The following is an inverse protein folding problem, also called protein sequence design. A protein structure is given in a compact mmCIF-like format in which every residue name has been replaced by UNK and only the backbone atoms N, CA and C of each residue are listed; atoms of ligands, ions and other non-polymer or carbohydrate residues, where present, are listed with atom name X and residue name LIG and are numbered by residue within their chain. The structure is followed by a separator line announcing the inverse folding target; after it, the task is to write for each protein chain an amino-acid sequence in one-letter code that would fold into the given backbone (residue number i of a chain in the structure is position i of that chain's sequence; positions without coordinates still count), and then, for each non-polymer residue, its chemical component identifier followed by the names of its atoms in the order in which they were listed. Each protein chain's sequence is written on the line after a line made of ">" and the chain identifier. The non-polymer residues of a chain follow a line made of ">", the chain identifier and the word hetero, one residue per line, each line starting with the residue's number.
data_IF_818595596775
#
_entry.id   IF_818595596775
#
_cell.length_a   1.000
_cell.length_b   1.000
_cell.length_c   1.000
_cell.angle_alpha   90.00
_cell.angle_beta   90.00
_cell.angle_gamma   90.00
#
_symmetry.space_group_name_H-M   'P 1'
#
loop_
_entity.id
_entity.type
_entity.pdbx_description
1 polymer ?
#
# COMPACT_ATOMS: atom_id res chain seq x y z
N UNK A 1 13.53 19.93 81.29
CA UNK A 1 13.04 18.82 80.18
C UNK A 1 13.88 19.01 78.76
N UNK A 2 14.18 17.74 78.34
CA UNK A 2 14.78 18.24 77.06
C UNK A 2 14.22 17.54 76.11
N UNK A 3 13.74 18.94 74.95
CA UNK A 3 12.68 18.28 73.37
C UNK A 3 13.36 17.51 72.95
N UNK A 4 13.16 16.73 72.70
CA UNK A 4 13.49 15.31 71.32
C UNK A 4 12.79 15.64 69.98
N UNK A 5 13.78 16.51 68.98
CA UNK A 5 13.26 17.02 68.26
C UNK A 5 13.22 15.69 67.15
N UNK A 6 11.90 14.84 66.69
CA UNK A 6 12.27 13.87 65.62
C UNK A 6 12.27 14.77 64.38
N UNK A 7 13.39 14.44 63.54
CA UNK A 7 13.57 14.70 62.13
C UNK A 7 13.03 13.31 61.54
N UNK A 8 11.70 13.61 60.96
CA UNK A 8 11.44 12.36 59.47
C UNK A 8 11.97 12.70 58.65
N UNK A 9 13.39 12.08 58.04
CA UNK A 9 13.60 12.26 56.73
C UNK A 9 12.91 11.00 56.26
N UNK A 10 12.30 11.29 55.32
CA UNK A 10 11.61 10.73 54.45
C UNK A 10 12.36 10.60 52.94
N UNK A 11 12.60 8.91 53.10
CA UNK A 11 13.24 8.63 52.10
C UNK A 11 12.25 8.47 51.17
N UNK A 12 12.03 9.38 49.99
CA UNK A 12 11.63 9.15 48.90
C UNK A 12 12.79 7.69 48.16
N UNK A 13 12.34 6.32 48.27
CA UNK A 13 12.76 5.72 48.12
C UNK A 13 12.13 5.68 46.08
N UNK A 14 12.74 6.26 45.21
CA UNK A 14 12.20 6.53 43.58
C UNK A 14 12.71 4.74 43.54
N UNK A 15 11.68 3.87 43.22
CA UNK A 15 11.40 2.81 42.67
C UNK A 15 11.89 2.93 41.34
N UNK A 16 13.53 2.95 41.13
CA UNK A 16 13.83 2.73 39.31
C UNK A 16 13.23 1.54 39.26
N UNK A 17 11.86 1.30 38.57
CA UNK A 17 11.61 -0.12 38.00
C UNK A 17 12.68 -0.45 37.13
N UNK A 18 13.38 -1.58 37.36
CA UNK A 18 14.45 -2.03 36.80
C UNK A 18 13.96 -2.62 35.45
N UNK A 19 14.29 -1.86 34.20
CA UNK A 19 13.85 -2.50 32.92
C UNK A 19 13.91 -3.85 32.47
N UNK A 20 12.72 -4.34 32.27
CA UNK A 20 12.75 -5.90 32.11
C UNK A 20 13.84 -5.92 30.69
N UNK A 21 14.10 -7.85 30.67
CA UNK A 21 15.10 -8.42 29.56
C UNK A 21 14.47 -7.71 27.90
N UNK A 22 12.97 -7.36 27.82
CA UNK A 22 12.57 -7.22 26.72
C UNK A 22 12.62 -5.72 26.31
N UNK A 23 12.39 -4.98 27.59
CA UNK A 23 12.82 -3.45 27.04
C UNK A 23 13.77 -2.87 26.98
N UNK A 24 14.65 -3.79 27.59
CA UNK A 24 15.99 -3.38 27.38
C UNK A 24 16.75 -3.93 26.03
N UNK A 25 16.03 -5.20 24.85
CA UNK A 25 16.04 -5.32 23.84
C UNK A 25 15.07 -4.63 22.97
N UNK A 26 14.01 -4.13 22.70
CA UNK A 26 13.44 -3.28 22.59
C UNK A 26 13.99 -1.55 22.12
N UNK A 27 14.88 -1.35 23.38
CA UNK A 27 15.38 0.02 23.76
C UNK A 27 16.64 -0.22 22.46
N UNK A 28 17.09 -1.57 22.20
CA UNK A 28 18.25 -2.05 21.58
C UNK A 28 18.25 -1.72 19.80
N UNK A 29 16.75 -2.48 19.78
CA UNK A 29 16.03 -2.56 18.86
C UNK A 29 16.13 -0.49 17.93
N UNK A 30 15.40 0.07 18.58
CA UNK A 30 15.05 1.17 18.08
C UNK A 30 16.36 1.94 18.14
N UNK A 31 17.50 1.77 18.98
CA UNK A 31 18.72 2.15 19.43
C UNK A 31 19.51 2.40 18.36
N UNK A 32 19.40 0.76 17.31
CA UNK A 32 20.32 0.81 15.83
C UNK A 32 19.43 0.82 14.84
N UNK A 33 18.38 0.95 14.62
CA UNK A 33 17.28 1.49 13.59
C UNK A 33 17.85 3.18 13.42
N UNK A 34 17.88 3.96 14.99
CA UNK A 34 17.45 4.77 14.50
C UNK A 34 19.31 5.65 14.38
N UNK A 35 20.41 4.82 14.78
CA UNK A 35 21.49 5.14 14.44
C UNK A 35 22.50 5.02 13.59
N UNK A 36 22.11 3.58 12.82
CA UNK A 36 22.67 2.67 12.18
C UNK A 36 21.40 2.16 10.84
N UNK A 37 20.50 2.68 10.97
CA UNK A 37 19.19 2.28 10.06
C UNK A 37 20.02 2.49 8.41
N UNK A 38 19.27 1.36 7.57
CA UNK A 38 19.48 1.42 6.18
C UNK A 38 18.04 1.74 5.23
N UNK A 39 17.28 1.32 6.26
CA UNK A 39 15.81 1.49 5.20
C UNK A 39 15.85 2.78 4.48
N UNK A 40 16.21 3.77 4.62
CA UNK A 40 15.92 5.52 4.28
C UNK A 40 17.35 5.08 2.42
N UNK A 41 18.30 4.52 3.12
CA UNK A 41 19.38 4.84 1.57
C UNK A 41 18.62 3.42 1.23
N UNK A 42 18.50 2.56 1.18
CA UNK A 42 17.49 1.48 0.91
C UNK A 42 16.48 1.99 -0.48
N UNK A 43 15.89 3.07 0.48
CA UNK A 43 14.32 3.25 -0.05
C UNK A 43 15.36 4.60 -1.29
N UNK A 44 16.25 5.40 -1.29
CA UNK A 44 16.55 6.31 -1.79
C UNK A 44 17.70 5.36 -3.07
N UNK A 45 18.19 4.31 -2.99
CA UNK A 45 18.38 3.51 -3.82
C UNK A 45 17.17 2.83 -5.26
N UNK A 46 16.26 2.30 -4.80
CA UNK A 46 15.21 1.75 -5.06
C UNK A 46 13.97 2.91 -5.53
N UNK A 47 13.89 3.54 -5.37
CA UNK A 47 13.49 4.87 -5.80
C UNK A 47 13.78 5.94 -7.24
N UNK A 48 15.25 5.78 -6.52
CA UNK A 48 15.58 7.25 -7.53
C UNK A 48 16.61 6.15 -8.63
N UNK A 49 16.78 4.85 -8.58
CA UNK A 49 18.09 4.01 -9.81
C UNK A 49 17.18 3.41 -10.15
N UNK A 50 16.21 2.78 -9.51
CA UNK A 50 14.87 2.40 -10.13
C UNK A 50 14.19 2.69 -10.98
N UNK A 51 13.56 3.49 -9.65
CA UNK A 51 12.11 3.87 -9.99
C UNK A 51 10.81 3.85 -9.84
N UNK A 52 9.92 3.81 -11.10
CA UNK A 52 8.46 3.06 -11.11
C UNK A 52 8.57 1.87 -11.62
N UNK A 53 8.02 1.31 -11.24
CA UNK A 53 8.35 0.14 -11.19
C UNK A 53 7.25 -0.87 -11.13
N UNK A 54 5.86 -0.81 -12.44
CA UNK A 54 4.62 -1.72 -12.20
C UNK A 54 4.90 -3.05 -12.89
N UNK A 55 4.24 -3.81 -12.57
CA UNK A 55 4.82 -5.15 -12.90
C UNK A 55 4.49 -5.75 -14.11
N UNK A 56 5.64 -6.41 -14.85
CA UNK A 56 5.40 -6.96 -16.30
C UNK A 56 6.93 -5.42 -16.53
N UNK A 57 6.92 -4.63 -16.23
CA UNK A 57 7.45 -3.68 -16.56
C UNK A 57 9.39 -3.33 -16.34
N UNK A 58 9.92 -2.90 -17.43
CA UNK A 58 11.64 -3.05 -17.35
C UNK A 58 12.15 -2.85 -15.79
N UNK A 59 11.22 -1.53 -14.81
CA UNK A 59 11.44 -0.98 -13.85
C UNK A 59 11.30 -2.67 -12.98
N UNK A 60 10.29 -3.26 -13.22
CA UNK A 60 9.57 -4.33 -11.50
C UNK A 60 10.58 -5.10 -11.93
N UNK A 61 11.55 -5.49 -13.24
CA UNK A 61 12.47 -6.51 -13.10
C UNK A 61 13.74 -5.89 -12.51
N UNK A 62 14.17 -4.56 -12.89
CA UNK A 62 15.18 -4.41 -12.32
C UNK A 62 14.82 -4.46 -10.59
N UNK A 63 14.33 -4.10 -9.91
CA UNK A 63 13.19 -3.99 -8.93
C UNK A 63 13.75 -5.45 -8.07
N UNK A 64 13.08 -6.67 -9.32
CA UNK A 64 13.63 -7.96 -8.99
C UNK A 64 15.30 -7.98 -8.40
N UNK A 65 16.19 -7.72 -9.05
CA UNK A 65 17.51 -7.79 -9.40
C UNK A 65 17.97 -6.64 -8.09
N UNK A 66 17.29 -5.38 -7.73
CA UNK A 66 18.41 -4.57 -7.10
C UNK A 66 17.63 -5.19 -5.26
N UNK A 67 16.79 -6.15 -5.17
CA UNK A 67 16.30 -6.53 -3.68
C UNK A 67 17.06 -7.80 -3.66
N UNK A 68 16.95 -8.81 -4.73
CA UNK A 68 17.43 -9.47 -4.65
C UNK A 68 19.14 -9.63 -3.98
N UNK A 69 20.06 -8.98 -4.94
CA UNK A 69 21.72 -8.64 -4.92
C UNK A 69 21.49 -7.59 -3.37
N UNK A 70 20.44 -6.49 -2.95
CA UNK A 70 20.22 -6.18 -1.44
C UNK A 70 20.10 -7.24 -0.18
N UNK A 71 19.24 -8.04 -0.66
CA UNK A 71 19.44 -9.31 0.60
C UNK A 71 20.73 -9.94 0.72
N UNK A 72 21.29 -10.51 -0.56
CA UNK A 72 22.86 -10.93 -0.37
C UNK A 72 23.91 -10.13 0.24
N UNK A 73 24.22 -8.78 -0.08
CA UNK A 73 25.01 -7.79 0.30
C UNK A 73 25.13 -8.17 1.82
N UNK A 74 23.44 -8.25 2.66
CA UNK A 74 23.44 -8.14 4.08
C UNK A 74 23.56 -9.85 4.43
N UNK A 75 24.27 -10.85 3.57
CA UNK A 75 24.37 -12.13 3.89
C UNK A 75 23.57 -12.81 4.80
N UNK A 76 22.18 -12.57 4.04
CA UNK A 76 20.79 -13.61 4.95
C UNK A 76 21.41 -15.13 4.61
N UNK A 77 21.11 -16.15 5.28
CA UNK A 77 21.23 -17.78 5.43
C UNK A 77 20.43 -17.97 4.39
N UNK A 78 19.67 -17.72 3.51
CA UNK A 78 19.24 -18.16 2.13
C UNK A 78 18.74 -16.73 1.51
N UNK A 79 18.64 -16.65 0.01
CA UNK A 79 18.29 -15.54 -0.63
C UNK A 79 17.85 -15.97 -2.13
N UNK A 80 16.77 -16.38 -2.39
CA UNK A 80 16.31 -16.72 -3.51
C UNK A 80 15.05 -15.98 -4.19
N UNK A 81 14.76 -15.94 -5.57
CA UNK A 81 13.43 -15.87 -6.29
C UNK A 81 12.35 -16.93 -6.24
N UNK A 82 11.24 -16.32 -6.58
CA UNK A 82 9.87 -17.63 -6.90
C UNK A 82 8.88 -16.92 -7.99
N UNK A 83 9.43 -17.53 -8.90
CA UNK A 83 8.50 -17.26 -10.23
C UNK A 83 7.49 -17.14 -10.17
N UNK A 84 6.71 -16.56 -11.11
CA UNK A 84 5.38 -16.32 -11.63
C UNK A 84 4.83 -15.29 -12.42
N UNK A 85 3.98 -15.39 -13.28
CA UNK A 85 3.49 -14.39 -14.51
C UNK A 85 2.37 -13.59 -13.74
N UNK A 86 2.26 -12.61 -14.49
CA UNK A 86 1.77 -11.10 -14.04
C UNK A 86 1.39 -10.25 -15.21
N UNK A 87 0.19 -9.10 -14.94
CA UNK A 87 0.03 -8.64 -16.07
C UNK A 87 1.03 -7.88 -16.42
N UNK A 88 0.54 -7.85 -17.89
CA UNK A 88 1.10 -6.64 -18.51
C UNK A 88 0.91 -5.39 -19.20
N UNK A 89 0.38 -4.54 -18.44
CA UNK A 89 0.10 -2.75 -18.69
C UNK A 89 1.32 -2.08 -19.02
N UNK A 90 0.73 -1.26 -19.96
CA UNK A 90 1.41 -0.19 -20.47
C UNK A 90 0.67 0.61 -20.46
N UNK A 91 1.01 2.40 -19.91
CA UNK A 91 0.25 3.25 -19.88
C UNK A 91 0.19 3.92 -21.14
N UNK A 92 1.52 3.63 -22.16
CA UNK A 92 1.92 4.35 -23.57
C UNK A 92 2.12 5.58 -23.39
N UNK A 93 1.47 6.94 -24.59
CA UNK A 93 2.35 8.14 -23.72
C UNK A 93 0.98 8.98 -23.23
N UNK A 94 1.85 10.26 -22.75
CA UNK A 94 1.10 11.41 -21.68
C UNK A 94 -0.78 11.52 -22.85
N UNK A 95 -1.15 11.31 -21.74
CA UNK A 95 -2.94 11.13 -22.02
C UNK A 95 -3.43 13.00 -22.07
N UNK A 96 -4.18 12.90 -22.88
CA UNK A 96 -5.01 14.67 -23.18
C UNK A 96 -6.64 14.28 -23.02
N UNK A 97 -6.78 15.34 -21.67
CA UNK A 97 -8.16 15.37 -21.16
C UNK A 97 -8.32 16.99 -21.69
N UNK A 98 -9.53 17.22 -22.31
CA UNK A 98 -10.02 18.25 -22.44
C UNK A 98 -11.32 19.04 -22.41
N UNK A 99 -12.12 20.05 -21.80
CA UNK A 99 -13.30 20.52 -22.00
C UNK A 99 -12.72 21.34 -23.21
N UNK A 100 -14.00 20.97 -24.58
CA UNK A 100 -13.58 21.22 -25.51
C UNK A 100 -14.73 22.63 -26.39
N UNK A 101 -15.61 22.44 -25.55
CA UNK A 101 -16.69 23.44 -26.03
C UNK A 101 -18.06 24.17 -25.32
N UNK A 102 -17.46 24.81 -23.45
CA UNK A 102 -17.70 25.21 -22.41
C UNK A 102 -18.18 26.89 -22.79
N UNK A 103 -19.21 27.07 -22.72
CA UNK A 103 -20.21 28.16 -23.27
C UNK A 103 -19.17 29.23 -22.38
N UNK A 104 -18.76 28.92 -21.22
CA UNK A 104 -18.74 30.02 -20.14
C UNK A 104 -17.19 30.07 -20.06
N UNK A 105 -16.26 29.34 -20.63
CA UNK A 105 -15.10 29.55 -20.38
C UNK A 105 -13.96 28.58 -21.72
N UNK A 106 -14.94 28.33 -22.48
CA UNK A 106 -14.31 28.05 -23.89
C UNK A 106 -13.60 26.00 -23.77
N UNK A 107 -12.22 26.07 -24.44
CA UNK A 107 -11.71 25.28 -23.87
C UNK A 107 -10.52 24.80 -22.81
N UNK A 108 -10.63 23.47 -22.16
CA UNK A 108 -9.62 23.80 -20.74
C UNK A 108 -9.30 22.16 -20.90
N UNK A 109 -7.77 22.68 -20.25
CA UNK A 109 -7.15 21.18 -20.13
C UNK A 109 -7.79 20.96 -18.79
N UNK A 110 -8.11 19.07 -18.64
CA UNK A 110 -8.11 18.28 -17.45
C UNK A 110 -6.82 17.41 -17.21
N UNK A 111 -6.43 17.78 -15.70
CA UNK A 111 -5.16 16.71 -15.46
C UNK A 111 -5.82 15.17 -15.07
N UNK A 112 -5.61 14.65 -16.13
CA UNK A 112 -6.51 13.03 -16.37
C UNK A 112 -4.95 12.19 -15.85
N UNK A 113 -4.95 10.79 -15.72
CA UNK A 113 -4.45 9.37 -16.45
C UNK A 113 -5.03 8.37 -16.25
N UNK A 114 -4.89 7.73 -16.93
CA UNK A 114 -5.10 6.52 -17.50
C UNK A 114 -5.30 5.53 -15.93
N UNK A 115 -6.55 5.02 -15.93
CA UNK A 115 -6.61 3.82 -14.91
C UNK A 115 -5.64 2.66 -15.25
N UNK A 116 -5.28 2.17 -14.71
CA UNK A 116 -4.15 1.10 -14.58
C UNK A 116 -5.52 -0.27 -14.91
N UNK A 117 -5.04 -1.07 -16.14
CA UNK A 117 -5.59 -2.42 -16.89
C UNK A 117 -7.22 -1.66 -17.86
N UNK A 118 -7.23 0.09 -18.26
CA UNK A 118 -8.20 0.27 -19.07
C UNK A 118 -7.06 0.03 -20.33
N UNK A 119 -8.45 -0.08 -21.48
CA UNK A 119 -8.12 0.08 -22.76
C UNK A 119 -7.72 1.69 -23.27
N UNK A 120 -6.88 1.97 -24.21
CA UNK A 120 -6.87 3.51 -24.98
C UNK A 120 -7.97 3.41 -25.80
N UNK A 121 -7.88 4.63 -25.81
CA UNK A 121 -9.39 5.34 -26.91
C UNK A 121 -8.64 5.08 -28.20
N UNK A 122 -7.85 4.97 -28.59
CA UNK A 122 -7.02 4.69 -30.16
C UNK A 122 -6.91 6.24 -30.63
N UNK A 123 -6.27 6.66 -31.85
CA UNK A 123 -5.50 7.03 -32.33
C UNK A 123 -6.60 8.34 -32.70
N UNK A 124 -7.83 8.22 -32.50
CA UNK A 124 -8.41 9.41 -32.82
C UNK A 124 -9.09 10.22 -31.59
N UNK A 125 -8.86 9.52 -30.67
CA UNK A 125 -9.52 9.88 -29.37
C UNK A 125 -11.02 10.15 -29.09
N UNK A 126 -11.45 10.19 -27.93
CA UNK A 126 -12.93 9.98 -27.79
C UNK A 126 -13.49 12.02 -27.29
N UNK A 127 -14.61 12.01 -28.32
CA UNK A 127 -15.71 13.54 -27.51
C UNK A 127 -16.77 13.12 -28.01
N UNK A 128 -17.10 13.13 -26.33
CA UNK A 128 -18.58 12.84 -26.40
C UNK A 128 -18.91 13.53 -24.76
N UNK A 129 -20.34 13.90 -24.79
CA UNK A 129 -21.15 15.03 -23.96
C UNK A 129 -20.77 13.92 -22.09
N UNK A 130 -20.78 14.74 -21.11
CA UNK A 130 -20.38 14.49 -20.21
C UNK A 130 -21.85 13.79 -18.80
N UNK A 131 -22.06 12.85 -18.65
CA UNK A 131 -23.00 12.50 -17.38
C UNK A 131 -22.31 12.14 -16.03
N UNK A 132 -22.66 13.35 -15.14
CA UNK A 132 -22.00 12.85 -13.41
C UNK A 132 -22.98 11.94 -12.57
N UNK A 133 -22.33 11.12 -12.48
CA UNK A 133 -22.89 10.38 -10.83
C UNK A 133 -21.95 10.15 -10.00
N UNK A 134 -22.83 9.06 -8.67
CA UNK A 134 -22.28 9.12 -7.58
C UNK A 134 -22.21 7.48 -7.01
N UNK A 135 -23.01 7.29 -7.67
CA UNK A 135 -23.52 5.75 -7.45
C UNK A 135 -23.79 4.78 -8.95
N UNK A 136 -23.46 3.52 -8.44
CA UNK A 136 -23.60 2.70 -9.30
C UNK A 136 -25.14 2.75 -9.45
N UNK A 137 -26.46 2.79 -8.78
CA UNK A 137 -27.69 2.83 -8.27
C UNK A 137 -28.27 4.11 -8.96
N UNK A 138 -26.97 5.22 -8.85
CA UNK A 138 -27.56 6.38 -10.13
C UNK A 138 -27.74 5.93 -11.46
N UNK A 139 -26.77 5.52 -11.82
CA UNK A 139 -26.02 4.95 -12.88
C UNK A 139 -27.20 4.07 -13.72
N UNK A 140 -28.03 3.41 -13.23
CA UNK A 140 -28.95 2.16 -13.38
C UNK A 140 -30.39 3.09 -13.68
N UNK A 141 -30.24 3.60 -13.03
CA UNK A 141 -31.44 4.95 -13.13
C UNK A 141 -31.48 5.67 -14.08
N UNK A 142 -30.14 6.43 -14.59
CA UNK A 142 -30.50 6.82 -16.03
C UNK A 142 -30.75 5.80 -17.19
N UNK A 143 -30.23 4.76 -16.76
CA UNK A 143 -30.60 3.58 -18.22
C UNK A 143 -29.53 3.80 -19.22
N UNK A 144 -30.22 3.16 -20.01
CA UNK A 144 -28.90 3.00 -21.46
C UNK A 144 -29.68 4.51 -22.47
N UNK A 145 -30.74 4.66 -22.06
CA UNK A 145 -31.61 5.91 -22.69
C UNK A 145 -30.72 7.11 -22.35
N UNK A 146 -30.41 7.64 -21.35
CA UNK A 146 -29.22 8.34 -20.83
C UNK A 146 -27.87 8.44 -21.15
N UNK A 147 -27.57 7.08 -21.43
CA UNK A 147 -25.71 7.00 -20.65
C UNK A 147 -25.41 6.72 -22.60
N UNK A 148 -26.23 6.25 -23.43
CA UNK A 148 -25.61 5.24 -24.74
C UNK A 148 -24.76 7.05 -25.18
N UNK A 149 -23.91 6.36 -25.79
CA UNK A 149 -23.13 7.47 -26.43
C UNK A 149 -22.08 8.22 -25.44
N UNK A 150 -22.03 8.34 -23.93
CA UNK A 150 -21.78 9.68 -23.52
C UNK A 150 -20.67 8.71 -22.51
N UNK A 151 -19.64 9.60 -22.04
CA UNK A 151 -18.74 9.55 -21.02
C UNK A 151 -18.87 10.07 -19.84
N UNK A 152 -19.17 8.68 -18.89
CA UNK A 152 -19.60 8.64 -17.66
C UNK A 152 -18.88 9.51 -16.53
N UNK A 153 -19.16 10.35 -15.76
CA UNK A 153 -18.26 10.86 -15.19
C UNK A 153 -18.42 10.73 -13.64
N UNK A 154 -17.36 9.60 -12.83
CA UNK A 154 -18.31 9.12 -11.11
C UNK A 154 -17.30 10.18 -10.19
N UNK A 155 -18.37 11.06 -9.68
CA UNK A 155 -17.43 11.99 -8.88
C UNK A 155 -17.87 11.62 -7.34
N UNK A 156 -18.08 10.49 -6.93
CA UNK A 156 -18.22 10.68 -5.68
C UNK A 156 -16.66 10.43 -4.90
N UNK A 157 -16.64 11.68 -3.60
CA UNK A 157 -15.17 12.07 -3.28
C UNK A 157 -15.20 10.89 -2.06
N UNK A 158 -14.18 10.79 -1.27
CA UNK A 158 -13.44 10.02 -0.31
C UNK A 158 -14.22 11.05 0.70
N UNK A 159 -14.89 10.35 1.72
CA UNK A 159 -15.84 10.99 2.56
C UNK A 159 -14.82 11.86 4.29
N UNK A 160 -14.85 12.44 4.09
CA UNK A 160 -13.63 13.33 4.68
C UNK A 160 -14.09 13.67 6.23
N UNK A 161 -15.26 13.49 6.78
CA UNK A 161 -15.59 13.38 7.82
C UNK A 161 -15.08 12.02 8.61
N UNK A 162 -14.23 11.02 7.85
CA UNK A 162 -13.77 9.73 8.47
C UNK A 162 -12.50 10.22 8.83
N UNK A 163 -12.38 10.13 10.34
CA UNK A 163 -10.83 9.60 10.25
C UNK A 163 -9.79 9.07 10.08
N UNK A 164 -9.99 7.72 10.07
CA UNK A 164 -9.66 6.61 9.34
C UNK A 164 -9.65 6.64 7.71
N UNK A 165 -8.60 7.24 7.03
CA UNK A 165 -8.58 7.69 5.95
C UNK A 165 -8.76 6.18 4.86
N UNK A 166 -8.17 5.08 5.09
CA UNK A 166 -8.80 4.12 4.50
C UNK A 166 -10.11 3.53 4.38
N UNK A 167 -10.84 4.34 5.66
CA UNK A 167 -11.97 3.80 5.46
C UNK A 167 -12.79 5.38 4.62
N UNK A 168 -12.09 5.75 4.55
CA UNK A 168 -13.08 6.87 3.65
C UNK A 168 -12.80 6.22 1.57
N UNK A 169 -11.60 5.75 1.78
CA UNK A 169 -11.10 5.59 0.49
C UNK A 169 -11.81 4.05 0.32
N UNK A 170 -12.01 3.29 1.19
CA UNK A 170 -12.87 2.02 1.07
C UNK A 170 -14.08 2.52 0.41
N UNK A 171 -14.80 3.72 1.00
CA UNK A 171 -16.60 4.19 0.46
C UNK A 171 -16.20 4.46 -0.77
N UNK A 172 -14.83 4.56 -1.44
CA UNK A 172 -15.17 5.48 -2.89
C UNK A 172 -14.58 4.41 -3.69
N UNK A 173 -13.66 3.97 -3.40
CA UNK A 173 -12.91 2.97 -4.64
C UNK A 173 -13.87 2.01 -5.34
N UNK A 174 -15.05 1.74 -5.43
CA UNK A 174 -15.57 0.95 -5.91
C UNK A 174 -15.43 1.79 -7.72
N UNK A 175 -16.00 3.21 -7.62
CA UNK A 175 -16.28 3.98 -8.47
C UNK A 175 -14.51 3.65 -9.48
N UNK A 176 -13.90 3.67 -8.94
CA UNK A 176 -12.29 3.35 -9.87
C UNK A 176 -12.36 1.84 -10.23
N UNK A 177 -12.57 1.12 -9.29
CA UNK A 177 -11.97 -0.76 -9.54
C UNK A 177 -13.51 -1.18 -11.08
N UNK A 178 -14.49 -0.87 -10.81
CA UNK A 178 -15.40 -1.45 -11.78
C UNK A 178 -16.47 -0.20 -12.37
N UNK A 179 -16.11 1.19 -12.31
CA UNK A 179 -17.15 2.17 -12.98
C UNK A 179 -16.89 1.70 -14.30
N UNK A 180 -15.76 1.47 -15.34
CA UNK A 180 -15.59 1.29 -16.46
C UNK A 180 -16.69 0.09 -17.22
N UNK A 181 -16.51 -0.68 -15.98
CA UNK A 181 -17.42 -1.60 -16.58
C UNK A 181 -19.42 -1.72 -16.19
N UNK A 182 -19.37 -1.12 -15.36
CA UNK A 182 -20.59 -0.89 -15.13
C UNK A 182 -21.34 0.14 -15.96
N UNK A 183 -20.27 1.40 -16.72
CA UNK A 183 -20.73 2.39 -17.36
C UNK A 183 -20.79 1.56 -18.98
N UNK A 184 -20.02 0.69 -19.06
CA UNK A 184 -20.48 0.08 -20.28
C UNK A 184 -21.23 -0.63 -20.81
N UNK A 185 -21.95 -1.42 -19.33
CA UNK A 185 -23.20 -1.89 -19.73
C UNK A 185 -24.46 -1.57 -20.07
N UNK A 186 -24.24 0.39 -20.19
CA UNK A 186 -25.20 1.24 -20.22
C UNK A 186 -24.88 1.89 -21.83
N UNK A 187 -23.76 1.50 -22.37
CA UNK A 187 -23.44 1.90 -23.63
C UNK A 187 -22.52 3.00 -23.92
N UNK A 188 -22.17 3.59 -22.75
CA UNK A 188 -20.69 4.49 -22.15
C UNK A 188 -19.57 4.20 -23.18
N UNK A 189 -19.23 5.41 -23.85
CA UNK A 189 -17.88 5.21 -24.54
C UNK A 189 -16.25 5.50 -23.70
N UNK A 190 -16.39 6.17 -22.64
CA UNK A 190 -15.63 5.84 -21.92
C UNK A 190 -15.99 6.70 -20.28
N UNK A 191 -15.33 6.28 -19.22
CA UNK A 191 -15.64 6.47 -17.93
C UNK A 191 -13.98 7.71 -17.59
N UNK A 192 -14.55 8.58 -17.08
CA UNK A 192 -14.12 9.49 -15.92
C UNK A 192 -14.26 9.41 -14.58
N UNK A 193 -13.17 9.16 -13.58
CA UNK A 193 -13.08 9.07 -12.46
C UNK A 193 -12.14 9.77 -11.64
N UNK A 194 -12.95 10.40 -10.40
CA UNK A 194 -12.83 11.48 -9.54
C UNK A 194 -11.51 10.53 -8.81
N UNK A 195 -10.58 11.30 -8.52
CA UNK A 195 -9.09 10.55 -7.64
C UNK A 195 -9.18 10.53 -6.29
N UNK A 196 -9.29 9.17 -6.13
CA UNK A 196 -9.05 9.11 -4.32
C UNK A 196 -8.69 9.82 -3.37
N UNK A 197 -8.68 10.89 -3.09
CA UNK A 197 -7.88 11.81 -2.16
C UNK A 197 -8.40 12.74 -1.91
N UNK A 198 -8.46 13.10 -0.54
CA UNK A 198 -9.32 14.56 0.34
C UNK A 198 -8.80 15.09 0.21
N UNK A 199 -7.59 15.98 -0.42
CA UNK A 199 -7.61 17.43 -0.51
C UNK A 199 -8.22 17.79 -1.78
N UNK A 200 -7.94 18.86 -2.15
CA UNK A 200 -8.50 19.52 -3.77
C UNK A 200 -6.76 19.26 -4.55
N UNK A 201 -6.29 18.88 -5.11
CA UNK A 201 -5.33 18.46 -5.92
C UNK A 201 -5.02 18.62 -7.47
N UNK A 202 -4.16 19.17 -8.01
CA UNK A 202 -3.95 18.89 -9.41
C UNK A 202 -3.34 18.01 -9.92
N UNK A 203 -3.09 17.35 -9.43
CA UNK A 203 -2.56 15.68 -10.33
C UNK A 203 -3.60 14.68 -9.84
N UNK A 204 -4.05 13.75 -10.61
CA UNK A 204 -4.62 12.43 -10.66
C UNK A 204 -3.78 11.46 -9.75
N UNK A 205 -5.07 10.67 -9.14
CA UNK A 205 -4.35 9.34 -8.79
C UNK A 205 -5.20 7.84 -9.66
N UNK A 206 -3.79 7.30 -10.11
CA UNK A 206 -4.15 6.04 -10.74
C UNK A 206 -4.82 5.10 -10.07
N UNK A 207 -4.40 3.77 -10.12
CA UNK A 207 -5.17 2.49 -9.52
C UNK A 207 -6.09 1.82 -10.75
N UNK A 208 -6.05 0.16 -10.04
CA UNK A 208 -6.25 -0.89 -10.28
C UNK A 208 -7.32 -0.54 -10.67
N UNK A 209 -8.20 -0.89 -12.28
CA UNK A 209 -9.52 -1.37 -12.68
C UNK A 209 -9.47 -2.45 -13.32
N UNK A 210 -11.01 -3.29 -13.28
CA UNK A 210 -11.18 -4.43 -14.10
C UNK A 210 -12.44 -3.95 -14.96
N UNK A 211 -12.69 -4.88 -16.11
CA UNK A 211 -13.35 -5.66 -16.57
C UNK A 211 -14.06 -6.72 -16.14
N UNK A 212 -15.35 -6.17 -15.91
CA UNK A 212 -15.91 -7.98 -14.87
C UNK A 212 -17.22 -8.07 -15.86
N UNK A 213 -17.84 -7.23 -16.49
CA UNK A 213 -18.95 -7.99 -17.19
C UNK A 213 -18.20 -8.23 -18.89
N UNK A 214 -18.91 -9.65 -18.86
CA UNK A 214 -18.89 -10.14 -20.18
C UNK A 214 -19.75 -9.85 -21.04
N UNK A 215 -19.48 -9.96 -22.22
CA UNK A 215 -20.17 -9.39 -23.66
C UNK A 215 -20.36 -8.30 -23.48
N UNK A 216 -19.73 -7.20 -23.26
CA UNK A 216 -19.49 -5.65 -23.11
C UNK A 216 -18.41 -5.63 -23.63
N UNK A 217 -18.28 -3.62 -24.34
CA UNK A 217 -17.01 -3.51 -25.30
C UNK A 217 -16.76 -2.94 -23.56
N UNK A 218 -15.34 -3.12 -23.86
CA UNK A 218 -14.07 -2.61 -23.23
C UNK A 218 -14.41 -0.89 -23.66
N UNK A 219 -14.61 0.16 -22.51
CA UNK A 219 -14.28 1.24 -22.87
C UNK A 219 -12.84 2.37 -21.83
N UNK A 220 -12.46 3.09 -22.79
CA UNK A 220 -11.30 3.92 -22.40
C UNK A 220 -11.65 4.21 -20.88
N UNK A 221 -11.02 4.11 -19.58
CA UNK A 221 -11.15 4.29 -18.01
C UNK A 221 -10.14 5.87 -17.75
N UNK A 222 -10.23 6.55 -17.22
CA UNK A 222 -9.25 7.98 -16.99
C UNK A 222 -9.48 8.35 -14.81
N UNK A 223 -8.74 8.37 -14.38
CA UNK A 223 -8.68 9.54 -13.31
C UNK A 223 -8.60 10.82 -13.89
N UNK A 224 -9.36 11.73 -12.51
CA UNK A 224 -9.55 12.69 -12.66
C UNK A 224 -8.59 13.72 -11.83
N UNK A 225 -7.86 14.35 -11.67
CA UNK A 225 -7.23 15.24 -10.29
C UNK A 225 -9.05 15.91 -9.30
N UNK A 226 -9.09 15.92 -8.13
CA UNK A 226 -10.03 16.30 -7.03
C UNK A 226 -10.36 18.16 -7.89
N UNK A 227 -9.64 18.55 -7.71
CA UNK A 227 -9.53 19.74 -8.66
C UNK A 227 -10.69 20.01 -10.02
N UNK A 228 -10.13 19.18 -10.87
CA UNK A 228 -10.75 19.28 -12.18
C UNK A 228 -11.94 18.56 -12.30
N UNK A 229 -12.16 17.76 -11.48
CA UNK A 229 -13.55 17.34 -10.93
C UNK A 229 -14.33 17.95 -10.48
N UNK A 230 -14.02 19.12 -9.48
CA UNK A 230 -15.25 20.12 -9.30
C UNK A 230 -15.22 21.08 -10.32
N UNK A 231 -14.35 21.20 -10.97
CA UNK A 231 -14.85 22.20 -12.03
C UNK A 231 -15.43 21.44 -12.78
N UNK A 232 -15.35 20.12 -13.65
CA UNK A 232 -16.38 19.40 -14.61
C UNK A 232 -17.36 19.47 -14.26
N UNK A 233 -17.75 19.05 -12.86
CA UNK A 233 -18.94 19.15 -12.03
C UNK A 233 -20.00 19.96 -12.05
N UNK A 234 -19.20 21.21 -11.90
CA UNK A 234 -20.15 22.72 -11.88
C UNK A 234 -20.37 23.03 -13.27
N UNK A 235 -19.46 22.69 -14.11
CA UNK A 235 -19.86 22.92 -15.69
C UNK A 235 -20.56 22.14 -16.25
N UNK A 236 -20.74 21.08 -16.15
CA UNK A 236 -21.52 19.89 -16.50
C UNK A 236 -23.27 20.12 -15.83
N UNK A 237 -22.85 21.06 -14.66
CA UNK A 237 -24.49 21.63 -14.15
C UNK A 237 -25.04 22.98 -14.81
N UNK A 238 -24.38 23.56 -15.38
CA UNK A 238 -24.62 25.17 -15.72
C UNK A 238 -24.89 24.65 -17.36
N UNK A 239 -24.32 23.32 -17.86
CA UNK A 239 -24.13 23.22 -19.57
C UNK A 239 -24.08 21.42 -20.09
N UNK A 240 -25.32 21.02 -20.22
CA UNK A 240 -26.19 19.72 -20.52
C UNK A 240 -25.26 19.54 -21.56
N UNK A 241 -24.84 20.09 -22.41
CA UNK A 241 -24.14 19.99 -23.92
C UNK A 241 -22.86 19.65 -23.70
N UNK A 242 -22.30 19.94 -22.61
CA UNK A 242 -20.71 20.28 -22.02
C UNK A 242 -20.11 18.60 -22.85
N UNK A 243 -18.78 18.92 -23.87
CA UNK A 243 -18.26 18.13 -24.38
C UNK A 243 -16.65 17.83 -23.88
N UNK A 244 -16.58 16.74 -23.51
CA UNK A 244 -14.73 16.35 -22.93
C UNK A 244 -14.41 16.07 -24.06
N UNK A 245 -12.95 15.62 -24.57
CA UNK A 245 -12.24 14.90 -25.82
C UNK A 245 -11.21 14.29 -24.69
N UNK A 246 -11.14 12.94 -24.78
CA UNK A 246 -10.27 11.94 -24.02
C UNK A 246 -9.40 11.73 -24.76
N UNK A 247 -7.87 11.28 -24.88
CA UNK A 247 -7.20 10.41 -25.69
C UNK A 247 -5.91 9.58 -24.66
N UNK A 248 -6.20 8.61 -25.09
CA UNK A 248 -4.83 8.12 -24.34
C UNK A 248 -4.27 6.64 -25.03
N UNK A 249 -3.50 6.30 -24.65
CA UNK A 249 -2.48 4.91 -25.04
C UNK A 249 -2.02 3.22 -24.40
N UNK A 250 -2.76 3.64 -23.70
CA UNK A 250 -2.53 2.62 -22.72
C UNK A 250 -2.89 1.18 -23.70
N UNK A 251 -2.03 0.13 -23.25
CA UNK A 251 -2.72 -1.39 -24.10
C UNK A 251 -2.46 -2.47 -23.06
N UNK A 252 -3.26 -3.26 -23.02
CA UNK A 252 -2.81 -4.62 -22.26
C UNK A 252 -2.14 -5.83 -22.97
N UNK A 253 -0.88 -6.44 -22.50
CA UNK A 253 -0.01 -7.02 -23.22
C UNK A 253 0.05 -8.61 -22.70
N UNK A 254 0.62 -9.34 -23.32
CA UNK A 254 0.61 -10.82 -22.74
C UNK A 254 0.99 -10.48 -21.58
N UNK A 255 0.38 -11.45 -20.19
CA UNK A 255 1.13 -11.99 -19.40
C UNK A 255 2.83 -11.94 -19.64
N UNK A 256 3.87 -11.37 -18.47
CA UNK A 256 5.25 -11.26 -18.32
C UNK A 256 5.42 -11.98 -17.13
N UNK A 257 6.75 -12.98 -17.29
CA UNK A 257 7.10 -13.60 -16.07
C UNK A 257 7.65 -12.43 -15.13
N UNK A 258 7.66 -12.64 -14.06
CA UNK A 258 8.25 -11.95 -12.87
C UNK A 258 8.60 -12.81 -11.82
N UNK A 259 8.92 -12.35 -10.45
CA UNK A 259 9.42 -12.93 -9.45
C UNK A 259 9.11 -12.54 -7.91
N UNK A 260 8.47 -12.96 -6.86
CA UNK A 260 8.65 -12.86 -5.92
C UNK A 260 10.46 -12.81 -4.99
N UNK A 261 10.68 -11.79 -4.43
CA UNK A 261 12.25 -12.09 -4.00
C UNK A 261 12.32 -12.43 -2.40
N UNK A 262 13.09 -13.17 -2.00
CA UNK A 262 12.77 -14.21 -0.52
C UNK A 262 14.54 -13.92 -0.23
N UNK A 263 14.27 -13.49 1.14
CA UNK A 263 15.58 -13.59 2.24
C UNK A 263 14.92 -14.24 3.89
N UNK A 264 15.83 -14.87 4.21
CA UNK A 264 15.48 -15.51 5.64
C UNK A 264 16.77 -15.49 6.26
N UNK A 265 16.23 -15.32 7.73
CA UNK A 265 17.37 -15.68 8.85
C UNK A 265 16.49 -17.16 9.47
N UNK A 266 17.25 -18.47 9.30
CA UNK A 266 17.20 -19.35 9.83
C UNK A 266 17.35 -19.58 10.94
N UNK A 267 15.63 -19.93 11.45
CA UNK A 267 15.60 -20.73 13.16
C UNK A 267 16.41 -21.37 13.53
N UNK A 268 17.24 -21.26 14.72
CA UNK A 268 17.83 -22.19 15.69
C UNK A 268 17.49 -22.99 16.21
N UNK A 269 16.17 -23.31 16.82
CA UNK A 269 15.40 -23.48 17.57
C UNK A 269 14.14 -24.59 17.07
N UNK A 270 13.73 -23.80 16.13
CA UNK A 270 12.27 -23.86 15.63
C UNK A 270 12.11 -23.35 14.23
N UNK A 271 13.30 -23.89 13.11
CA UNK A 271 13.65 -23.73 11.51
C UNK A 271 12.66 -24.18 10.55
N UNK A 272 11.27 -24.96 11.03
CA UNK A 272 10.27 -25.14 10.53
C UNK A 272 8.85 -23.96 10.49
N UNK A 273 9.49 -23.43 12.05
CA UNK A 273 7.99 -22.29 12.44
C UNK A 273 8.55 -21.08 11.02
N UNK A 274 7.79 -20.37 10.39
CA UNK A 274 8.03 -19.23 9.93
C UNK A 274 7.29 -18.33 10.23
N UNK A 275 7.88 -17.09 10.51
CA UNK A 275 7.47 -15.41 10.72
C UNK A 275 7.59 -14.89 9.41
N UNK A 276 7.04 -14.22 8.61
CA UNK A 276 7.28 -13.80 7.34
C UNK A 276 6.43 -12.27 7.42
N UNK A 277 7.92 -11.43 6.96
CA UNK A 277 7.52 -10.15 7.02
C UNK A 277 7.43 -9.58 5.75
N UNK A 278 6.95 -8.71 4.95
CA UNK A 278 6.46 -8.57 3.50
C UNK A 278 6.13 -6.82 3.30
N UNK A 279 6.27 -6.88 1.34
CA UNK A 279 5.70 -5.38 1.25
C UNK A 279 5.79 -5.63 -0.27
N UNK A 280 5.13 -5.03 -1.38
CA UNK A 280 4.98 -4.88 -2.34
C UNK A 280 5.73 -4.20 -3.38
N UNK A 281 6.65 -5.25 -4.38
CA UNK A 281 7.88 -4.72 -4.84
C UNK A 281 7.67 -3.87 -5.95
N UNK A 282 6.06 -4.22 -6.66
CA UNK A 282 5.92 -3.33 -7.82
C UNK A 282 5.13 -2.07 -7.15
N UNK A 283 5.08 -1.10 -7.97
CA UNK A 283 4.63 0.52 -7.78
C UNK A 283 3.87 1.00 -8.89
N UNK A 284 2.89 2.00 -8.76
CA UNK A 284 2.48 2.22 -10.18
C UNK A 284 3.48 3.68 -10.54
N UNK A 285 3.09 3.35 -12.06
CA UNK A 285 4.46 4.02 -12.86
C UNK A 285 4.08 5.39 -13.16
N UNK A 286 3.28 6.53 -12.11
CA UNK A 286 3.53 7.72 -12.41
C UNK A 286 4.28 8.27 -11.55
N UNK A 287 4.94 7.81 -9.93
CA UNK A 287 5.54 8.62 -9.35
C UNK A 287 6.90 7.27 -9.34
N UNK A 288 7.34 7.25 -8.06
CA UNK A 288 8.68 6.60 -7.87
C UNK A 288 8.59 5.21 -6.50
N UNK A 289 6.95 4.92 -6.39
CA UNK A 289 6.66 4.26 -5.38
C UNK A 289 7.21 4.10 -3.75
N UNK A 290 7.60 5.46 -3.48
CA UNK A 290 8.21 5.55 -2.18
C UNK A 290 7.64 5.01 -0.84
N UNK A 291 6.10 5.84 -1.15
CA UNK A 291 4.92 4.92 0.43
C UNK A 291 4.54 4.28 -0.42
N UNK A 292 4.35 3.79 -1.47
CA UNK A 292 3.88 2.54 -2.16
C UNK A 292 4.36 1.67 -2.78
N UNK A 293 4.87 0.96 -2.34
CA UNK A 293 5.10 0.33 -1.38
C UNK A 293 6.80 0.14 -1.33
N UNK A 294 7.40 1.10 -1.72
CA UNK A 294 8.93 0.95 -1.42
C UNK A 294 9.78 1.11 0.14
N UNK A 295 8.78 2.04 0.63
CA UNK A 295 8.81 1.63 2.65
C UNK A 295 8.45 0.67 3.16
N UNK A 296 7.51 -0.10 2.48
CA UNK A 296 7.31 -1.96 3.17
C UNK A 296 8.37 -2.84 3.02
N UNK A 297 8.72 -2.61 1.59
CA UNK A 297 9.89 -3.36 0.96
C UNK A 297 11.21 -3.21 2.13
N UNK A 298 11.82 -2.48 2.52
CA UNK A 298 12.90 -1.71 3.09
C UNK A 298 12.84 -2.10 4.08
N UNK A 299 11.23 -1.87 5.13
CA UNK A 299 11.27 -1.91 6.12
C UNK A 299 11.23 -3.85 6.63
N UNK A 300 10.92 -4.69 5.34
CA UNK A 300 10.70 -5.78 5.97
C UNK A 300 12.47 -6.19 5.63
N UNK A 301 12.78 -5.84 4.88
CA UNK A 301 14.32 -6.35 4.50
C UNK A 301 15.46 -6.35 5.95
N UNK A 302 14.87 -4.49 6.38
CA UNK A 302 15.60 -3.94 7.47
C UNK A 302 15.62 -4.78 8.61
N UNK A 303 14.35 -5.69 8.78
CA UNK A 303 13.80 -6.68 9.94
C UNK A 303 14.82 -7.32 10.06
N UNK A 304 15.35 -8.28 8.97
CA UNK A 304 16.66 -9.16 8.92
C UNK A 304 17.66 -8.41 9.19
N UNK A 305 18.07 -7.33 8.79
CA UNK A 305 19.33 -6.77 9.14
C UNK A 305 19.78 -6.49 10.13
N UNK A 306 18.62 -5.67 10.94
CA UNK A 306 18.44 -5.23 12.40
C UNK A 306 18.76 -6.59 13.48
N UNK A 307 18.07 -7.74 13.37
CA UNK A 307 18.51 -8.87 13.67
C UNK A 307 19.48 -9.41 13.92
N UNK A 308 20.20 -9.15 12.56
CA UNK A 308 21.34 -9.87 12.89
C UNK A 308 22.80 -8.72 12.87
N UNK A 309 22.32 -7.38 12.27
CA UNK A 309 23.59 -6.65 13.50
C UNK A 309 23.58 -6.85 14.57
N UNK A 310 22.80 -6.90 15.07
CA UNK A 310 22.32 -7.23 16.39
C UNK A 310 23.18 -8.50 16.99
N UNK A 311 23.49 -9.23 16.35
CA UNK A 311 23.88 -10.75 16.75
C UNK A 311 22.63 -11.57 17.28
N UNK A 312 21.61 -11.09 16.82
CA UNK A 312 20.33 -12.17 17.36
C UNK A 312 20.16 -13.34 17.00
N UNK A 313 19.61 -14.47 17.00
CA UNK A 313 19.90 -16.01 16.74
C UNK A 313 18.55 -16.19 16.63
N UNK A 314 17.50 -15.67 15.58
CA UNK A 314 15.98 -16.24 15.87
C UNK A 314 15.64 -17.55 16.18
N UNK A 315 14.74 -17.80 17.30
CA UNK A 315 14.52 -19.53 17.46
C UNK A 315 13.76 -20.02 16.20
N UNK A 316 12.98 -19.06 15.59
CA UNK A 316 11.90 -19.44 14.29
C UNK A 316 12.60 -19.31 13.08
N UNK A 317 12.68 -19.62 11.92
CA UNK A 317 12.80 -19.08 10.81
C UNK A 317 12.29 -17.57 10.79
N UNK A 318 13.00 -16.16 10.67
CA UNK A 318 12.63 -15.09 10.04
C UNK A 318 12.33 -14.99 8.34
N UNK A 319 11.71 -14.58 7.31
CA UNK A 319 11.52 -14.37 6.08
C UNK A 319 11.07 -13.22 5.74
N UNK A 320 11.99 -12.46 4.99
CA UNK A 320 11.30 -11.26 4.16
C UNK A 320 11.09 -11.82 2.87
N UNK A 321 9.62 -10.82 2.54
CA UNK A 321 8.97 -11.63 1.21
C UNK A 321 8.94 -9.88 0.46
N UNK A 322 9.52 -10.03 -0.60
CA UNK A 322 9.03 -8.88 -1.49
C UNK A 322 7.86 -9.48 -2.68
N UNK A 323 6.44 -8.80 -2.53
CA UNK A 323 5.91 -9.63 -3.41
C UNK A 323 5.69 -9.09 -4.64
N UNK A 324 5.58 -9.73 -5.64
CA UNK A 324 5.43 -8.67 -7.04
C UNK A 324 3.62 -9.13 -7.67
N UNK A 325 3.12 -7.58 -7.79
CA UNK A 325 1.74 -7.58 -8.46
C UNK A 325 0.66 -7.41 -7.91
N UNK A 326 0.89 -6.42 -6.22
CA UNK A 326 -0.32 -6.01 -5.71
C UNK A 326 -1.06 -5.22 -6.68
N UNK A 327 -0.64 -4.52 -6.92
CA UNK A 327 -1.37 -3.09 -7.37
C UNK A 327 -2.49 -3.05 -8.80
N UNK A 328 -1.76 -4.56 -9.45
CA UNK A 328 -2.94 -4.88 -10.77
C UNK A 328 -2.90 -6.33 -10.35
N UNK A 329 -2.63 -7.20 -9.46
CA UNK A 329 -3.49 -8.77 -9.63
C UNK A 329 -3.16 -9.23 -8.43
N UNK A 330 -2.27 -9.18 -7.51
CA UNK A 330 -2.10 -9.82 -6.21
C UNK A 330 -1.40 -11.65 -6.44
N UNK A 331 -0.78 -11.63 -7.69
CA UNK A 331 -0.40 -12.86 -7.96
C UNK A 331 0.59 -13.33 -7.31
N UNK A 332 2.04 -12.29 -6.71
CA UNK A 332 2.59 -12.78 -5.80
C UNK A 332 2.84 -12.83 -4.19
N UNK A 333 1.51 -12.40 -3.93
CA UNK A 333 0.95 -13.17 -2.96
C UNK A 333 0.26 -14.27 -2.79
N UNK A 334 -0.76 -14.49 -4.07
CA UNK A 334 -1.32 -15.89 -4.08
C UNK A 334 -0.55 -17.03 -4.53
N UNK A 335 0.41 -16.42 -5.31
CA UNK A 335 1.99 -17.62 -5.81
C UNK A 335 2.30 -18.26 -4.54
N UNK A 336 2.59 -17.29 -3.27
CA UNK A 336 3.77 -17.29 -2.12
C UNK A 336 2.61 -18.59 -1.18
N UNK A 337 1.28 -17.87 -1.15
CA UNK A 337 0.35 -18.97 -0.15
C UNK A 337 0.32 -20.27 -0.89
N UNK A 338 0.12 -20.40 -2.25
CA UNK A 338 -0.39 -21.28 -3.05
C UNK A 338 1.49 -22.59 -3.26
N UNK A 339 2.40 -22.40 -2.60
CA UNK A 339 3.80 -23.05 -2.64
C UNK A 339 3.63 -23.23 -1.06
N UNK A 340 3.35 -22.45 -0.71
CA UNK A 340 3.65 -22.64 1.04
C UNK A 340 2.88 -24.21 1.62
N UNK A 341 1.55 -23.98 1.07
CA UNK A 341 0.48 -24.52 0.87
C UNK A 341 1.14 -26.15 0.42
N UNK A 342 1.38 -26.19 -0.36
CA UNK A 342 2.19 -27.42 -1.42
C UNK A 342 3.58 -28.11 -0.70
N UNK A 343 4.58 -27.09 -0.33
CA UNK A 343 5.46 -27.49 0.72
C UNK A 343 5.06 -28.13 1.61
N UNK A 344 3.99 -27.39 2.64
CA UNK A 344 3.43 -27.82 4.02
C UNK A 344 4.44 -26.46 4.88
N UNK A 345 4.33 -25.78 4.40
CA UNK A 345 4.79 -24.82 5.07
C UNK A 345 4.28 -23.99 6.60
N UNK A 346 5.10 -23.86 7.17
CA UNK A 346 4.34 -23.58 8.76
C UNK A 346 4.90 -22.31 9.11
N UNK A 347 3.86 -21.22 8.63
CA UNK A 347 3.72 -20.13 9.15
C UNK A 347 2.53 -19.12 10.39
N UNK A 348 3.33 -19.16 11.40
CA UNK A 348 2.70 -19.03 12.31
C UNK A 348 2.05 -17.13 12.70
N UNK A 349 3.32 -16.96 11.68
CA UNK A 349 2.79 -15.36 11.52
C UNK A 349 3.18 -14.80 10.01
N UNK A 350 2.19 -14.16 9.74
CA UNK A 350 2.68 -12.73 8.75
C UNK A 350 2.51 -11.74 8.51
N UNK A 351 3.83 -10.66 8.69
CA UNK A 351 3.18 -9.14 8.65
C UNK A 351 3.28 -8.22 7.22
N UNK A 352 2.67 -7.51 7.21
CA UNK A 352 2.74 -6.53 6.00
C UNK A 352 2.80 -5.17 6.28
N UNK A 353 3.79 -4.56 5.75
CA UNK A 353 3.91 -2.95 5.31
C UNK A 353 3.39 -2.57 3.90
N UNK A 354 2.15 -1.48 4.05
CA UNK A 354 1.61 -1.36 3.09
C UNK A 354 0.57 -0.15 3.42
N UNK A 355 1.36 0.99 4.06
CA UNK A 355 0.39 1.70 4.25
C UNK A 355 1.72 3.32 4.67
N UNK A 356 2.46 3.18 3.79
CA UNK A 356 3.53 4.13 3.71
C UNK A 356 4.40 4.81 5.18
N UNK A 357 5.73 5.37 4.83
CA UNK A 357 6.78 5.22 5.66
C UNK A 357 6.75 6.69 6.78
N UNK A 358 5.20 6.32 7.31
CA UNK A 358 4.29 7.60 8.22
C UNK A 358 5.20 7.43 9.58
N UNK A 359 4.56 7.60 10.64
CA UNK A 359 4.75 7.53 11.95
C UNK A 359 4.09 6.34 12.40
N UNK A 360 4.74 5.61 12.66
CA UNK A 360 4.32 4.33 13.43
C UNK A 360 2.78 4.55 14.52
N UNK A 361 1.92 4.25 14.71
CA UNK A 361 0.84 4.26 15.53
C UNK A 361 0.50 2.20 16.53
N UNK A 362 1.04 1.52 15.58
CA UNK A 362 0.57 -0.01 16.28
C UNK A 362 0.47 -1.05 15.16
N UNK A 363 -0.51 -2.03 15.45
CA UNK A 363 -0.57 -3.09 14.34
C UNK A 363 -2.18 -3.67 14.17
N UNK A 364 -2.65 -3.84 13.07
CA UNK A 364 -3.91 -4.36 12.99
C UNK A 364 -3.63 -5.96 13.31
N UNK A 365 -4.73 -6.33 13.70
CA UNK A 365 -4.55 -8.23 13.72
C UNK A 365 -5.71 -9.14 13.42
N UNK A 366 -5.50 -9.75 12.30
CA UNK A 366 -6.43 -10.83 12.03
C UNK A 366 -5.94 -11.82 11.97
N UNK A 367 -6.90 -13.17 12.84
CA UNK A 367 -6.66 -14.81 13.23
C UNK A 367 -7.12 -14.83 14.20
N UNK A 368 -6.89 -15.75 14.99
CA UNK A 368 -7.23 -16.45 16.46
C UNK A 368 -7.04 -15.54 17.59
N UNK A 369 -8.47 -15.28 18.27
CA UNK A 369 -8.78 -14.11 19.01
C UNK A 369 -7.42 -14.28 20.78
N UNK A 370 -7.16 -15.53 20.81
CA UNK A 370 -6.19 -15.59 21.71
C UNK A 370 -4.91 -15.36 21.46
N UNK A 371 -4.58 -15.33 19.83
CA UNK A 371 -3.16 -14.83 19.55
C UNK A 371 -3.39 -13.70 19.78
N UNK A 372 -4.59 -13.17 18.85
CA UNK A 372 -4.96 -11.40 19.19
C UNK A 372 -4.58 -11.01 20.49
N UNK A 373 -5.00 -11.50 21.47
CA UNK A 373 -5.12 -11.25 23.28
C UNK A 373 -3.07 -11.10 23.20
N UNK A 374 -3.03 -12.34 23.30
CA UNK A 374 -1.51 -12.11 23.31
C UNK A 374 -0.36 -10.98 22.47
N UNK A 375 -0.72 -10.66 21.48
CA UNK A 375 -0.20 -9.69 20.93
C UNK A 375 -0.08 -8.66 21.83
N UNK A 376 -1.97 -8.02 21.88
CA UNK A 376 -2.32 -7.29 22.26
C UNK A 376 -2.18 -6.71 23.98
N UNK A 377 -1.16 -7.57 24.37
CA UNK A 377 -0.69 -8.09 25.96
C UNK A 377 0.94 -7.50 25.97
N UNK A 378 1.21 -7.24 24.75
CA UNK A 378 2.58 -6.41 24.92
C UNK A 378 2.66 -5.12 24.31
N UNK A 379 1.58 -4.73 24.02
CA UNK A 379 1.47 -3.13 23.60
C UNK A 379 2.13 -2.01 24.93
N UNK A 380 2.37 -2.32 26.10
CA UNK A 380 2.76 -1.43 26.85
C UNK A 380 4.35 -1.38 26.65
N UNK A 381 4.83 -2.47 26.18
CA UNK A 381 6.53 -2.33 25.70
C UNK A 381 6.62 -1.57 24.32
N UNK A 382 5.81 -0.87 23.72
CA UNK A 382 5.58 0.06 21.96
C UNK A 382 4.90 1.19 22.72
N UNK A 383 4.07 1.45 23.33
CA UNK A 383 3.88 2.94 24.21
C UNK A 383 4.87 4.14 24.05
N UNK A 384 5.77 3.70 24.83
CA UNK A 384 7.00 4.68 25.14
C UNK A 384 7.43 5.33 23.66
N UNK A 385 7.16 4.43 22.65
CA UNK A 385 7.82 4.55 20.66
C UNK A 385 6.79 5.43 20.18
N UNK A 386 5.81 4.87 20.88
CA UNK A 386 4.08 5.97 20.15
C UNK A 386 3.21 5.16 19.59
N UNK A 387 3.85 4.07 20.18
CA UNK A 387 2.33 2.83 19.07
C UNK A 387 1.39 2.38 20.30
N UNK A 388 -0.01 2.70 20.09
CA UNK A 388 -0.72 2.28 21.31
C UNK A 388 -2.18 2.37 20.77
N UNK A 389 -2.06 1.57 19.25
CA UNK A 389 -3.29 1.21 18.36
C UNK A 389 -3.11 -0.19 17.97
N UNK A 390 -3.08 -1.49 18.83
CA UNK A 390 -3.74 -2.51 18.72
C UNK A 390 -5.27 -3.00 18.50
N UNK A 391 -6.12 -2.11 18.26
CA UNK A 391 -7.16 -2.79 18.19
C UNK A 391 -7.97 -3.24 16.99
N UNK A 392 -7.29 -2.68 15.97
CA UNK A 392 -8.01 -2.53 14.68
C UNK A 392 -7.66 -4.06 14.27
N UNK A 393 -8.64 -4.33 13.10
CA UNK A 393 -8.88 -5.79 12.49
C UNK A 393 -8.13 -5.69 11.16
N UNK A 394 -7.46 -6.13 10.18
CA UNK A 394 -6.75 -6.27 9.47
C UNK A 394 -5.37 -7.23 9.19
N UNK A 395 -4.80 -7.14 8.41
CA UNK A 395 -3.36 -7.82 7.53
C UNK A 395 -2.78 -7.29 6.63
N UNK A 396 -2.52 -7.58 6.05
CA UNK A 396 -2.55 -7.19 4.11
C UNK A 396 -2.84 -7.80 3.11
N UNK A 397 -2.60 -7.04 2.20
CA UNK A 397 -3.36 -8.04 0.67
C UNK A 397 -2.87 -8.94 0.32
N UNK A 398 -1.25 -8.64 0.21
CA UNK A 398 -0.77 -10.08 -0.04
C UNK A 398 -0.51 -10.92 0.97
N UNK A 399 0.16 -10.65 2.01
CA UNK A 399 -0.35 -12.04 3.31
C UNK A 399 -1.75 -12.62 3.55
N UNK A 400 -3.16 -11.69 2.95
CA UNK A 400 -4.29 -12.27 2.77
C UNK A 400 -4.28 -13.57 2.36
N UNK A 401 -4.12 -14.53 1.69
CA UNK A 401 -4.53 -15.84 1.40
C UNK A 401 -3.96 -16.61 1.85
N UNK A 402 -2.74 -16.31 2.91
CA UNK A 402 -2.49 -17.02 4.02
C UNK A 402 -3.13 -17.34 5.13
N UNK A 403 -4.29 -16.76 5.25
CA UNK A 403 -5.35 -16.70 6.35
C UNK A 403 -6.01 -18.00 6.39
N UNK A 404 -6.11 -18.78 4.82
CA UNK A 404 -6.79 -19.71 4.93
C UNK A 404 -5.92 -21.23 5.41
N UNK A 405 -4.53 -21.04 5.73
CA UNK A 405 -3.88 -21.61 6.44
C UNK A 405 -4.13 -21.59 7.69
N UNK A 406 -4.65 -20.27 8.26
CA UNK A 406 -4.82 -20.61 10.17
C UNK A 406 -3.59 -19.99 10.68
N UNK A 407 -3.19 -18.89 9.71
CA UNK A 407 -1.83 -17.50 9.89
C UNK A 407 -2.19 -16.62 10.56
N UNK A 408 -1.39 -16.22 11.60
CA UNK A 408 -1.96 -14.87 12.73
C UNK A 408 -1.66 -13.53 10.63
N UNK A 409 -2.70 -13.05 10.97
CA UNK A 409 -1.98 -11.92 9.92
C UNK A 409 -2.07 -10.45 11.24
N UNK A 410 -0.93 -9.63 10.06
CA UNK A 410 -0.46 -8.57 11.41
C UNK A 410 0.00 -7.61 9.93
N UNK A 411 -0.80 -6.46 9.91
CA UNK A 411 -0.79 -5.19 9.36
C UNK A 411 0.02 -3.89 10.57
N UNK A 412 1.37 -3.57 9.32
CA UNK A 412 1.76 -2.70 10.26
C UNK A 412 1.14 -1.21 10.21
N UNK A 413 0.41 -0.66 11.39
CA UNK A 413 0.07 0.96 11.22
C UNK A 413 0.60 1.69 11.14
N UNK A 414 1.04 2.36 10.54
CA UNK A 414 1.55 4.21 10.34
C UNK A 414 0.71 5.36 10.88
N UNK A 415 0.74 6.47 10.78
CA UNK A 415 -0.20 7.51 10.62
C UNK A 415 -0.59 7.30 9.23
N UNK A 416 -2.28 7.26 9.37
CA UNK A 416 -2.58 7.41 7.76
C UNK A 416 -3.20 8.66 6.86
N UNK A 417 -2.53 10.22 7.47
CA UNK A 417 -3.46 11.29 7.09
C UNK A 417 -3.18 12.05 6.15
N UNK A 418 -1.86 11.61 5.88
CA UNK A 418 -0.88 11.71 4.68
C UNK A 418 -1.03 10.62 3.52
N UNK A 419 -1.03 9.53 4.06
CA UNK A 419 -0.75 8.79 2.70
C UNK A 419 -1.83 8.92 1.71
N UNK A 420 -3.06 8.98 1.76
CA UNK A 420 -3.57 9.67 0.34
C UNK A 420 -3.28 10.94 -0.26
N UNK A 421 -2.51 11.64 0.06
CA UNK A 421 -1.87 12.34 -0.52
C UNK A 421 -1.13 12.24 -1.71
N UNK A 422 -0.22 11.45 -1.09
CA UNK A 422 0.71 10.61 -2.38
C UNK A 422 0.73 9.33 -2.85
N UNK A 423 -0.26 8.53 -2.43
CA UNK A 423 -1.24 6.90 -2.68
C UNK A 423 -1.50 6.92 -4.19
N UNK A 424 -0.54 6.35 -4.84
CA UNK A 424 -1.47 6.45 -6.77
C UNK A 424 -0.88 7.45 -7.69
N UNK A 425 0.10 8.29 -7.32
CA UNK A 425 0.17 9.69 -7.67
C UNK A 425 1.75 9.83 -7.91
N UNK A 426 1.78 10.89 -8.85
CA UNK A 426 3.61 11.56 -9.46
C UNK A 426 3.96 11.85 -8.37
N UNK A 427 3.30 12.52 -7.06
CA UNK A 427 4.13 12.69 -6.26
C UNK A 427 4.64 11.97 -5.14
N UNK A 428 4.36 10.28 -5.52
CA UNK A 428 4.97 9.73 -4.25
C UNK A 428 6.10 9.40 -4.96
N UNK A 429 7.19 10.23 -4.09
CA UNK A 429 8.58 10.66 -4.78
C UNK A 429 9.18 9.82 -3.19
N UNK A 430 10.62 9.79 -3.21
CA UNK A 430 11.86 9.76 -2.40
C UNK A 430 11.70 10.80 -1.01
N UNK A 431 11.62 12.17 -1.33
CA UNK A 431 11.61 13.24 -1.13
C UNK A 431 10.71 13.73 0.19
N UNK A 432 9.17 12.62 -0.12
CA UNK A 432 8.19 12.37 0.82
C UNK A 432 8.24 12.20 1.97
N UNK A 433 9.21 11.10 2.24
CA UNK A 433 9.42 10.20 3.13
C UNK A 433 10.33 10.70 4.28
N UNK A 434 9.94 10.58 5.06
CA UNK A 434 11.24 11.40 6.02
C UNK A 434 11.68 10.09 6.94
N UNK A 435 12.88 10.23 6.88
CA UNK A 435 14.16 9.10 7.61
C UNK A 435 13.81 8.39 8.47
N UNK A 436 13.38 9.56 9.59
CA UNK A 436 13.50 9.23 11.04
C UNK A 436 12.06 8.67 11.12
N UNK A 437 11.12 8.42 10.46
CA UNK A 437 9.64 7.87 10.58
C UNK A 437 10.03 6.64 9.46
N UNK A 438 10.35 6.17 9.03
CA UNK A 438 11.02 5.43 8.10
C UNK A 438 11.84 4.14 9.06
N UNK A 439 12.48 4.70 9.50
CA UNK A 439 13.70 4.30 10.38
C UNK A 439 12.97 3.59 11.82
N UNK A 440 11.87 4.64 12.31
CA UNK A 440 11.02 3.85 13.37
C UNK A 440 10.09 2.76 13.18
N UNK A 441 9.21 3.41 11.40
CA UNK A 441 8.64 1.94 11.33
C UNK A 441 9.27 0.07 11.28
N UNK A 442 10.56 0.51 10.61
CA UNK A 442 11.59 -0.58 10.80
C UNK A 442 11.34 -1.52 12.17
N UNK A 443 12.43 -0.50 13.25
CA UNK A 443 11.99 -0.65 14.60
C UNK A 443 10.76 -1.63 14.98
N UNK A 444 9.62 -0.76 14.58
CA UNK A 444 8.66 -1.46 15.38
C UNK A 444 8.36 -2.50 14.77
N UNK A 445 8.46 -2.71 13.53
CA UNK A 445 8.22 -4.03 13.07
C UNK A 445 9.21 -5.24 13.56
N UNK A 446 10.68 -4.78 13.88
CA UNK A 446 11.78 -5.88 14.46
C UNK A 446 11.27 -5.81 15.90
N UNK A 447 10.67 -5.40 16.74
CA UNK A 447 10.33 -5.39 18.03
C UNK A 447 9.13 -6.05 18.22
N UNK A 448 7.83 -6.25 17.05
CA UNK A 448 7.36 -6.91 17.50
C UNK A 448 7.67 -8.56 17.13
N UNK A 449 7.91 -8.65 16.08
CA UNK A 449 8.90 -9.96 14.99
C UNK A 449 9.83 -10.56 16.31
N UNK A 450 10.40 -9.80 16.91
CA UNK A 450 11.64 -10.18 17.97
C UNK A 450 10.66 -10.73 19.35
N UNK A 451 9.42 -10.58 19.95
CA UNK A 451 8.49 -10.89 20.67
C UNK A 451 7.86 -12.11 20.32
N UNK A 452 6.87 -11.79 19.06
CA UNK A 452 6.92 -13.31 18.45
C UNK A 452 8.05 -14.33 18.25
N UNK A 453 8.97 -14.33 17.97
CA UNK A 453 9.96 -15.13 17.68
C UNK A 453 10.32 -15.89 19.29
N UNK A 454 10.63 -15.20 20.33
CA UNK A 454 10.87 -15.00 21.55
C UNK A 454 9.69 -15.71 22.38
N UNK A 455 8.51 -15.51 22.37
CA UNK A 455 7.44 -16.33 23.15
C UNK A 455 6.69 -17.19 22.25
N UNK A 456 6.45 -16.51 20.84
CA UNK A 456 5.73 -17.72 20.29
C UNK A 456 4.30 -17.29 20.14
N UNK A 457 3.28 -17.75 19.37
CA UNK A 457 1.80 -17.42 19.40
C UNK A 457 0.75 -18.51 20.15
N UNK A 458 1.71 -19.93 20.53
CA UNK A 458 0.50 -20.89 20.91
C UNK A 458 0.77 -20.66 22.51
#
# INVERSE_FOLDING_TARGET
>A
MKKILFVLLSLCIGQALAQTADEITIKSIYDMALKNGQSYEMLGQLTKEVGARLSGSPGAAAAVEWSYHEMKKFEFDSVWVQPLMVPHWVRGTKEIGKIINSKKMGTLELNICALGGSVGTGPQGIIAKVIEVKSFEELAQLGTKNVEGKIVFFNRPMDPTKINTFAAYGGAVDQRGGGASEAAKYGAVAAVVRSMGLNLEDYPHTGGMRYTANGVKLIPAVAISTKHADLLSRLAKEDKDLQIYLETHSEILEDAPSFNVIGELRGSEFPEEIIAVGGHLDSWDLGEGAHDDGAGCVHSIEVLRIMKAMGYKPKRTIRAVMFMNEENGLRGGLKYAELAEKNKEKHIAAMESDRGGFTPRGFTLSGDEKIKSKIRSWKSLFEPYGLSDFSQEGGGADIGPLAKQGVMLIGFLPDSQRYFDYHHTATDTFDKVSKRELELGSASMTALIYLIDKYGLK
#
